data_IF_447728303642
#
_entry.id   IF_447728303642
#
_cell.length_a   1.000
_cell.length_b   1.000
_cell.length_c   1.000
_cell.angle_alpha   90.00
_cell.angle_beta   90.00
_cell.angle_gamma   90.00
#
_symmetry.space_group_name_H-M   'P 1'
#
loop_
_entity.id
_entity.type
_entity.pdbx_description
1 polymer ?
#
# COMPACT_ATOMS: atom_id res chain seq x y z
N UNK A 1 -7.42 -18.58 -15.00
CA UNK A 1 -6.36 -17.81 -13.82
C UNK A 1 -7.14 -17.25 -12.88
N UNK A 2 -6.42 -17.00 -11.59
CA UNK A 2 -6.70 -15.91 -10.34
C UNK A 2 -6.66 -14.82 -10.70
N UNK A 3 -7.07 -13.59 -10.86
CA UNK A 3 -7.06 -12.56 -11.29
C UNK A 3 -6.45 -11.77 -9.80
N UNK A 4 -5.41 -11.06 -9.95
CA UNK A 4 -4.74 -10.00 -8.60
C UNK A 4 -5.18 -8.83 -8.85
N UNK A 5 -6.25 -8.37 -7.76
CA UNK A 5 -6.54 -6.62 -7.67
C UNK A 5 -5.60 -5.82 -6.32
N UNK A 6 -5.09 -5.17 -7.14
CA UNK A 6 -4.77 -4.59 -5.61
C UNK A 6 -5.17 -3.20 -5.81
N UNK A 7 -5.39 -2.30 -4.34
CA UNK A 7 -6.42 -1.48 -4.11
C UNK A 7 -5.59 -0.18 -3.16
N UNK A 8 -5.58 0.44 -3.80
CA UNK A 8 -4.38 1.67 -3.34
C UNK A 8 -5.22 3.17 -3.00
N UNK A 9 -4.76 3.88 -2.37
CA UNK A 9 -5.36 5.33 -2.01
C UNK A 9 -4.37 6.47 -1.64
N UNK A 10 -4.51 7.09 -2.42
CA UNK A 10 -2.90 8.43 -3.00
C UNK A 10 -3.89 9.37 -2.99
N UNK A 11 -3.16 10.32 -2.69
CA UNK A 11 -3.64 12.26 -3.08
C UNK A 11 -2.84 12.57 -2.19
N UNK A 12 -3.02 13.92 -1.89
CA UNK A 12 -2.49 15.06 -0.90
C UNK A 12 -3.23 14.80 0.44
N UNK A 13 -4.18 14.12 0.71
CA UNK A 13 -4.27 14.00 2.13
C UNK A 13 -3.41 12.65 2.56
N UNK A 14 -3.23 11.93 1.29
CA UNK A 14 -3.13 10.18 2.15
C UNK A 14 -1.66 10.38 1.50
N UNK A 15 -1.17 11.21 0.93
CA UNK A 15 0.58 10.69 0.13
C UNK A 15 0.45 9.58 -1.04
N UNK A 16 1.72 9.80 -1.44
CA UNK A 16 1.41 8.38 -2.44
C UNK A 16 1.96 7.26 -2.28
N UNK A 17 2.36 7.49 -0.82
CA UNK A 17 3.37 5.37 -0.54
C UNK A 17 2.50 4.46 -0.80
N UNK A 18 1.18 4.43 -0.60
CA UNK A 18 0.18 3.43 -1.04
C UNK A 18 0.07 3.14 -2.61
N UNK A 19 -0.01 4.18 -3.33
CA UNK A 19 -0.24 3.75 -4.87
C UNK A 19 1.65 3.05 -5.34
N UNK A 20 2.53 3.92 -4.80
CA UNK A 20 3.85 3.37 -5.27
C UNK A 20 4.06 1.69 -4.69
N UNK A 21 3.87 1.33 -3.70
CA UNK A 21 3.96 -0.01 -3.18
C UNK A 21 3.16 -0.52 -4.11
N UNK A 22 1.66 -0.27 -4.34
CA UNK A 22 0.70 -1.12 -5.94
C UNK A 22 1.39 -1.07 -7.11
N UNK A 23 2.09 0.23 -7.45
CA UNK A 23 2.24 -0.07 -8.63
C UNK A 23 3.50 -1.23 -8.74
N UNK A 24 4.58 -1.76 -7.63
CA UNK A 24 5.55 -1.69 -8.27
C UNK A 24 5.51 -3.54 -7.53
N UNK A 25 3.95 -3.52 -7.13
CA UNK A 25 3.58 -5.36 -7.23
C UNK A 25 2.81 -5.24 -8.55
N UNK A 26 2.28 -4.59 -9.09
CA UNK A 26 1.52 -4.55 -10.53
C UNK A 26 2.90 -4.90 -11.25
N UNK A 27 3.79 -4.40 -11.34
CA UNK A 27 4.46 -4.12 -12.36
C UNK A 27 5.50 -5.55 -11.99
N UNK A 28 6.07 -6.01 -10.83
CA UNK A 28 6.16 -6.75 -10.54
C UNK A 28 5.82 -8.53 -11.10
N UNK A 29 4.66 -8.79 -10.89
CA UNK A 29 3.54 -9.55 -10.74
C UNK A 29 2.82 -9.76 -12.29
N UNK A 30 2.89 -8.55 -13.00
CA UNK A 30 1.89 -8.65 -14.09
C UNK A 30 2.56 -9.64 -15.43
N UNK A 31 3.50 -10.03 -15.00
CA UNK A 31 4.51 -10.98 -15.89
C UNK A 31 4.16 -12.21 -16.24
N UNK A 32 3.31 -12.90 -14.56
CA UNK A 32 2.98 -13.96 -14.71
C UNK A 32 1.76 -14.35 -14.40
N UNK A 33 1.16 -13.20 -13.90
CA UNK A 33 -0.45 -13.14 -13.45
C UNK A 33 -1.35 -12.20 -13.41
N UNK A 34 -2.76 -12.32 -13.91
CA UNK A 34 -3.86 -11.41 -14.23
C UNK A 34 -3.96 -10.68 -13.00
N UNK A 35 -3.59 -9.25 -13.54
CA UNK A 35 -3.43 -8.44 -12.63
C UNK A 35 -3.92 -6.68 -12.94
N UNK A 36 -4.44 -6.35 -12.03
CA UNK A 36 -5.57 -4.86 -12.09
C UNK A 36 -5.00 -4.02 -10.63
N UNK A 37 -4.65 -2.77 -11.18
CA UNK A 37 -5.35 -2.00 -10.03
C UNK A 37 -6.32 -1.06 -9.88
N UNK A 38 -7.20 -1.12 -9.02
CA UNK A 38 -7.83 -0.07 -8.38
C UNK A 38 -7.14 1.19 -7.41
N UNK A 39 -8.17 2.21 -7.79
CA UNK A 39 -7.88 3.44 -7.01
C UNK A 39 -8.36 4.76 -6.79
N UNK A 40 -8.65 5.34 -6.18
CA UNK A 40 -9.29 6.41 -5.80
C UNK A 40 -9.01 7.34 -7.22
N UNK A 41 -10.04 8.45 -7.12
CA UNK A 41 -10.24 9.13 -8.40
C UNK A 41 -8.90 9.87 -8.78
N UNK A 42 -8.20 10.52 -7.90
CA UNK A 42 -7.01 11.50 -7.81
C UNK A 42 -5.53 10.35 -8.66
N UNK A 43 -5.49 9.27 -7.87
CA UNK A 43 -4.58 8.26 -8.73
C UNK A 43 -5.29 8.22 -9.93
N UNK A 44 -5.94 7.57 -9.94
CA UNK A 44 -6.70 6.93 -11.48
C UNK A 44 -6.60 8.20 -12.88
N UNK A 45 -6.51 9.74 -12.24
CA UNK A 45 -6.14 10.45 -13.30
C UNK A 45 -4.69 10.64 -13.52
N UNK A 46 -4.13 10.38 -12.25
CA UNK A 46 -2.84 11.08 -12.51
C UNK A 46 -2.07 9.68 -13.32
N UNK A 47 -2.47 8.64 -12.90
CA UNK A 47 -1.78 7.26 -14.28
C UNK A 47 -2.38 7.65 -15.62
N UNK A 48 -3.41 7.75 -15.42
CA UNK A 48 -3.77 7.85 -17.16
C UNK A 48 -3.31 9.28 -17.62
N UNK A 49 -2.92 10.13 -17.26
CA UNK A 49 -2.26 11.56 -17.71
C UNK A 49 -0.31 11.15 -17.76
N UNK A 50 -0.21 10.49 -17.07
CA UNK A 50 1.39 9.48 -17.39
C UNK A 50 1.67 8.50 -18.11
N UNK A 51 0.57 8.23 -18.65
CA UNK A 51 0.11 7.13 -19.89
C UNK A 51 0.88 5.44 -19.28
N UNK A 52 1.19 5.60 -17.74
CA UNK A 52 1.94 4.42 -17.42
C UNK A 52 0.65 2.83 -17.04
N UNK A 53 -0.07 3.28 -16.83
CA UNK A 53 -1.11 1.74 -16.49
C UNK A 53 -2.69 2.25 -16.44
N UNK A 54 -3.13 1.86 -17.02
CA UNK A 54 -4.76 2.15 -16.85
C UNK A 54 -5.66 1.21 -15.34
N UNK A 55 -6.00 2.44 -14.44
CA UNK A 55 -6.16 2.45 -13.41
C UNK A 55 -7.66 2.28 -13.00
N UNK A 56 -8.60 1.11 -12.50
CA UNK A 56 -10.07 1.32 -12.51
C UNK A 56 -10.29 2.09 -11.15
N UNK A 57 -12.00 2.79 -11.17
CA UNK A 57 -11.74 3.68 -10.15
C UNK A 57 -12.49 3.21 -8.87
N UNK A 58 -11.84 3.43 -7.88
CA UNK A 58 -12.36 3.19 -5.70
C UNK A 58 -13.16 3.92 -5.91
N UNK A 59 -14.42 4.04 -6.15
CA UNK A 59 -15.63 5.22 -5.72
C UNK A 59 -16.04 4.01 -4.28
N UNK A 60 -15.06 5.44 -2.84
CA UNK A 60 -15.58 5.33 -1.69
C UNK A 60 -16.91 5.41 -0.73
N UNK A 61 -18.06 5.65 -2.11
CA UNK A 61 -19.42 5.67 -1.48
C UNK A 61 -19.80 4.31 -1.53
N UNK A 62 -19.58 3.51 -2.79
CA UNK A 62 -19.81 1.69 -3.40
C UNK A 62 -18.40 1.52 -3.64
N UNK A 63 -17.60 0.86 -2.61
CA UNK A 63 -16.12 0.19 -2.34
C UNK A 63 -15.94 -0.80 -3.41
N UNK A 64 -17.63 -1.72 -3.30
CA UNK A 64 -17.29 -2.83 -4.34
C UNK A 64 -17.58 -2.67 -5.44
N UNK A 65 -18.34 -1.96 -5.88
CA UNK A 65 -18.78 -1.55 -7.31
C UNK A 65 -17.83 -2.32 -8.75
N UNK A 66 -16.67 -2.18 -8.44
CA UNK A 66 -15.47 -2.95 -9.10
C UNK A 66 -15.83 -4.13 -9.20
N UNK A 67 -16.05 -4.45 -8.52
CA UNK A 67 -16.07 -6.30 -8.33
C UNK A 67 -16.81 -6.46 -9.39
N UNK A 68 -18.14 -6.70 -10.25
CA UNK A 68 -18.97 -6.83 -11.17
C UNK A 68 -18.14 -6.41 -12.15
N UNK A 69 -17.74 -4.85 -12.29
CA UNK A 69 -17.21 -4.26 -13.51
C UNK A 69 -15.57 -5.25 -14.15
N UNK A 70 -15.13 -5.58 -13.22
CA UNK A 70 -13.79 -6.75 -13.19
C UNK A 70 -14.18 -8.28 -13.49
N UNK A 71 -15.68 -8.50 -13.39
CA UNK A 71 -16.40 -10.03 -12.78
C UNK A 71 -15.18 -10.96 -12.17
N UNK A 72 -15.16 -10.30 -10.95
CA UNK A 72 -14.29 -11.41 -10.24
C UNK A 72 -15.29 -11.97 -9.31
N UNK A 73 -14.57 -13.02 -8.79
CA UNK A 73 -15.54 -14.12 -8.07
C UNK A 73 -14.28 -15.35 -7.40
N UNK A 74 -14.84 -16.02 -7.06
CA UNK A 74 -14.44 -17.42 -6.03
C UNK A 74 -12.78 -17.67 -6.53
N UNK A 75 -11.86 -17.24 -5.58
CA UNK A 75 -10.94 -17.93 -5.69
C UNK A 75 -9.60 -16.23 -6.10
N UNK A 76 -10.43 -15.27 -6.75
CA UNK A 76 -9.64 -14.00 -7.19
C UNK A 76 -9.34 -13.40 -5.63
N UNK A 77 -8.14 -12.59 -5.83
CA UNK A 77 -7.43 -12.20 -4.85
C UNK A 77 -7.62 -10.30 -4.52
N UNK A 78 -7.94 -9.96 -3.70
CA UNK A 78 -8.35 -8.55 -3.17
C UNK A 78 -6.92 -8.11 -2.30
N UNK A 79 -5.90 -7.17 -2.75
CA UNK A 79 -4.43 -6.77 -2.38
C UNK A 79 -4.88 -5.23 -1.77
N UNK A 80 -5.39 -5.08 -0.21
CA UNK A 80 -5.45 -3.87 -0.37
C UNK A 80 -4.33 -3.01 0.70
N UNK A 81 -3.86 -2.01 0.20
CA UNK A 81 -2.54 -0.97 0.86
C UNK A 81 -3.16 -0.02 0.47
N UNK A 82 -3.89 0.26 2.17
CA UNK A 82 -4.47 1.46 2.89
C UNK A 82 -4.43 2.53 3.43
N UNK A 83 -4.33 3.78 3.86
CA UNK A 83 -4.06 4.80 4.84
C UNK A 83 -5.31 3.90 5.82
N UNK A 84 -4.68 3.94 6.72
CA UNK A 84 -4.87 3.31 8.42
C UNK A 84 -6.89 3.72 8.39
N UNK A 85 -6.76 5.02 8.32
CA UNK A 85 -8.45 5.54 8.25
C UNK A 85 -9.48 5.05 7.56
N UNK A 86 -8.69 4.25 6.21
CA UNK A 86 -9.98 3.64 5.36
C UNK A 86 -9.69 2.18 5.09
N UNK A 87 -9.37 1.68 6.08
CA UNK A 87 -9.29 0.08 6.40
C UNK A 87 -10.57 -0.35 6.85
N UNK A 88 -12.01 0.50 7.46
CA UNK A 88 -12.73 0.39 7.32
C UNK A 88 -13.85 -0.23 6.13
N UNK A 89 -12.72 0.10 4.74
CA UNK A 89 -13.32 -0.51 3.32
C UNK A 89 -13.84 -2.44 3.32
N UNK A 90 -12.30 -2.50 4.17
CA UNK A 90 -12.14 -4.34 3.85
C UNK A 90 -13.83 -4.88 4.31
N UNK A 91 -14.41 -4.26 5.35
CA UNK A 91 -15.64 -5.05 5.91
C UNK A 91 -16.59 -4.90 4.85
N UNK A 92 -16.83 -4.20 3.71
CA UNK A 92 -17.87 -4.61 2.50
C UNK A 92 -17.34 -5.04 1.84
N UNK A 93 -16.38 -6.10 2.11
CA UNK A 93 -15.67 -6.97 1.55
C UNK A 93 -16.07 -8.86 1.96
N UNK A 94 -16.03 -8.87 2.76
CA UNK A 94 -16.07 -9.94 3.71
C UNK A 94 -17.36 -11.09 3.24
N UNK A 95 -18.83 -11.28 2.45
CA UNK A 95 -19.86 -11.54 2.15
C UNK A 95 -19.16 -11.86 0.93
N UNK A 96 -18.02 -11.44 -0.02
CA UNK A 96 -17.93 -11.91 -1.05
C UNK A 96 -16.56 -13.25 -0.72
N UNK A 97 -16.74 -14.23 -1.69
CA UNK A 97 -15.71 -15.37 -2.06
C UNK A 97 -14.47 -14.95 -2.44
N UNK A 98 -13.83 -13.67 -1.59
CA UNK A 98 -12.63 -13.54 -2.52
C UNK A 98 -11.65 -13.15 -1.29
N UNK A 99 -10.10 -13.57 -1.89
CA UNK A 99 -9.06 -13.90 -0.69
C UNK A 99 -8.80 -12.23 -0.82
N UNK A 100 -8.79 -12.11 0.99
CA UNK A 100 -8.68 -10.87 1.34
C UNK A 100 -6.69 -11.00 1.89
N UNK A 101 -6.31 -9.46 1.17
CA UNK A 101 -4.83 -9.02 2.10
C UNK A 101 -5.14 -8.03 2.26
N UNK A 102 -4.48 -7.49 3.17
CA UNK A 102 -3.96 -6.39 3.74
C UNK A 102 -2.29 -5.75 3.80
N UNK A 103 -1.99 -4.76 3.30
CA UNK A 103 -0.58 -3.94 3.78
C UNK A 103 -1.09 -3.15 5.18
N UNK A 104 -0.50 -3.97 6.42
CA UNK A 104 -1.03 -2.79 7.75
C UNK A 104 0.69 -2.04 8.16
N UNK A 105 0.28 -0.83 8.57
CA UNK A 105 1.98 0.18 9.30
C UNK A 105 1.80 -0.47 10.53
N UNK A 106 0.66 -0.83 11.07
CA UNK A 106 1.09 -1.14 12.53
C UNK A 106 -0.50 -1.77 13.14
N UNK A 107 0.12 -2.54 13.84
CA UNK A 107 -0.30 -3.32 14.57
C UNK A 107 -1.79 -3.07 15.87
N UNK A 108 -2.82 -2.93 15.44
CA UNK A 108 -4.18 -2.91 15.80
C UNK A 108 -4.90 -3.96 16.94
N UNK A 109 -4.65 -4.38 18.37
CA UNK A 109 -5.13 -5.19 19.19
C UNK A 109 -6.63 -5.32 19.25
N UNK A 110 -6.71 -4.28 19.06
CA UNK A 110 -8.58 -4.12 19.27
C UNK A 110 -9.53 -3.84 18.06
N UNK A 111 -8.99 -3.79 16.50
CA UNK A 111 -9.75 -3.77 15.50
C UNK A 111 -10.08 -5.31 15.22
N UNK A 112 -11.05 -5.21 14.41
CA UNK A 112 -12.09 -6.21 13.70
C UNK A 112 -11.16 -6.51 12.55
N UNK A 113 -10.89 -7.48 12.59
CA UNK A 113 -9.62 -7.84 11.63
C UNK A 113 -10.78 -8.57 10.28
N UNK A 114 -10.51 -8.19 9.06
CA UNK A 114 -11.44 -8.57 7.47
C UNK A 114 -10.37 -9.04 6.75
N UNK A 115 -9.51 -9.11 6.41
CA UNK A 115 -8.31 -10.01 5.86
C UNK A 115 -8.36 -11.25 5.86
N UNK A 116 -8.09 -11.99 5.54
CA UNK A 116 -7.15 -13.44 5.27
C UNK A 116 -5.62 -13.78 5.98
N UNK A 117 -5.25 -12.35 5.11
CA UNK A 117 -3.91 -12.29 5.10
C UNK A 117 -3.20 -10.96 5.55
N UNK A 118 -2.70 -10.60 6.47
CA UNK A 118 -2.03 -9.50 6.92
C UNK A 118 -0.59 -9.32 6.83
N UNK A 119 -0.09 -7.98 6.56
CA UNK A 119 1.08 -7.89 6.08
C UNK A 119 1.55 -6.89 6.66
N UNK A 120 2.66 -7.12 7.48
CA UNK A 120 3.29 -6.27 8.39
C UNK A 120 4.88 -5.68 7.92
N UNK A 121 5.28 -5.03 7.19
CA UNK A 121 6.62 -4.54 6.56
C UNK A 121 7.04 -3.49 7.40
N UNK A 122 7.60 -3.84 9.02
CA UNK A 122 7.97 -3.05 9.62
C UNK A 122 9.47 -3.29 10.23
N UNK A 123 10.39 -2.66 10.02
CA UNK A 123 11.73 -3.32 11.17
C UNK A 123 12.01 -3.79 12.64
N UNK A 124 11.09 -3.45 13.15
CA UNK A 124 10.86 -4.48 14.49
C UNK A 124 10.09 -5.39 14.34
N UNK A 125 10.91 -6.43 15.18
CA UNK A 125 9.93 -7.99 15.10
C UNK A 125 8.50 -7.80 15.73
N UNK A 126 7.64 -7.92 15.18
CA UNK A 126 6.64 -8.00 15.58
C UNK A 126 5.91 -8.28 16.86
N UNK A 127 5.77 -8.07 17.90
CA UNK A 127 5.53 -8.99 19.24
C UNK A 127 4.22 -10.05 18.65
N UNK A 128 4.66 -11.37 18.78
CA UNK A 128 3.46 -12.38 18.30
C UNK A 128 1.86 -11.55 18.42
N UNK A 129 1.63 -11.36 17.45
CA UNK A 129 -0.02 -11.16 16.81
C UNK A 129 -0.31 -12.26 17.55
N UNK A 130 -1.21 -11.61 18.22
CA UNK A 130 -2.36 -12.22 19.25
C UNK A 130 -3.23 -12.36 18.03
N UNK A 131 -3.56 -13.43 17.66
CA UNK A 131 -4.10 -14.31 16.79
C UNK A 131 -5.67 -14.50 17.14
N UNK A 132 -6.42 -13.53 17.43
CA UNK A 132 -7.96 -13.31 17.95
C UNK A 132 -8.70 -14.04 16.72
N UNK A 133 -8.65 -13.85 15.86
CA UNK A 133 -9.06 -14.78 14.98
C UNK A 133 -8.19 -16.54 14.02
N UNK A 134 -9.08 -17.30 14.18
CA UNK A 134 -8.59 -18.69 14.11
C UNK A 134 -7.75 -18.93 12.30
N UNK A 135 -8.35 -17.70 11.39
CA UNK A 135 -7.79 -17.97 10.13
C UNK A 135 -7.12 -16.99 9.74
N UNK A 136 -6.87 -15.65 10.49
CA UNK A 136 -6.23 -14.99 9.66
C UNK A 136 -4.13 -15.21 10.15
N UNK A 137 -4.04 -15.17 8.54
CA UNK A 137 -2.61 -15.67 8.40
C UNK A 137 -1.38 -13.65 8.74
N UNK A 138 -0.67 -14.15 9.76
CA UNK A 138 -0.16 -12.65 9.52
C UNK A 138 1.50 -12.86 9.62
N UNK A 139 1.84 -12.13 8.41
CA UNK A 139 3.22 -12.20 7.97
C UNK A 139 3.90 -11.15 8.45
N UNK A 140 5.15 -10.66 8.95
CA UNK A 140 5.39 -9.80 9.47
C UNK A 140 7.30 -9.89 9.46
N UNK A 141 7.90 -8.34 9.47
CA UNK A 141 9.15 -8.53 9.40
C UNK A 141 9.86 -7.96 8.32
N UNK A 142 11.13 -7.78 8.06
CA UNK A 142 12.21 -7.25 6.97
C UNK A 142 11.73 -7.32 5.47
N UNK A 143 11.55 -9.07 5.60
CA UNK A 143 11.52 -10.31 4.41
C UNK A 143 9.76 -9.34 3.62
N UNK A 144 9.22 -8.28 4.30
CA UNK A 144 8.11 -8.22 3.89
C UNK A 144 7.90 -6.64 2.90
N UNK A 145 9.09 -5.85 3.45
CA UNK A 145 9.48 -4.73 2.69
C UNK A 145 9.67 -4.43 1.44
N UNK A 146 8.79 -4.15 0.90
CA UNK A 146 8.83 -3.49 -0.68
C UNK A 146 10.02 -2.95 -0.81
N UNK A 147 11.25 -3.18 -1.45
CA UNK A 147 12.22 -2.13 -1.91
C UNK A 147 12.56 -2.86 -3.35
N UNK A 148 12.65 -1.83 -4.00
CA UNK A 148 13.36 -2.09 -5.03
C UNK A 148 14.42 -2.42 -5.60
N UNK A 149 14.43 -3.40 -6.80
CA UNK A 149 15.87 -4.03 -7.29
C UNK A 149 17.20 -3.37 -7.44
N UNK A 150 16.97 -1.61 -8.08
CA UNK A 150 18.27 -0.90 -7.62
C UNK A 150 19.02 -0.89 -6.68
N UNK A 151 18.21 -1.07 -5.57
CA UNK A 151 18.82 -0.82 -3.90
C UNK A 151 19.37 -1.41 -3.47
N UNK A 152 19.43 -3.06 -4.49
CA UNK A 152 20.38 -3.87 -3.62
C UNK A 152 21.71 -4.17 -4.66
N UNK A 153 21.26 -3.49 -6.23
CA UNK A 153 22.61 -3.67 -6.92
C UNK A 153 23.74 -1.80 -6.42
N UNK A 154 22.94 -1.17 -5.62
CA UNK A 154 23.55 -0.10 -5.50
C UNK A 154 24.82 0.18 -4.45
N UNK A 155 25.84 0.94 -5.00
CA UNK A 155 27.43 0.95 -4.50
C UNK A 155 27.01 1.40 -3.09
N UNK A 156 27.43 1.00 -2.51
CA UNK A 156 27.82 1.90 -0.67
C UNK A 156 27.90 3.24 -1.18
N UNK A 157 27.19 4.14 -0.06
CA UNK A 157 27.76 5.63 0.06
C UNK A 157 29.29 6.20 0.43
N UNK A 158 29.88 6.45 -0.92
CA UNK A 158 31.49 6.81 -0.30
C UNK A 158 31.67 7.96 0.42
N UNK A 159 31.00 9.30 0.58
CA UNK A 159 30.64 10.10 1.41
C UNK A 159 29.38 10.80 1.78
N UNK A 160 30.05 11.33 3.11
CA UNK A 160 28.89 11.86 4.22
C UNK A 160 28.59 13.52 3.82
N UNK A 161 29.02 13.58 2.65
CA UNK A 161 29.20 14.97 2.16
C UNK A 161 27.76 16.08 2.13
N UNK A 162 26.72 14.92 2.65
CA UNK A 162 25.13 15.60 1.97
C UNK A 162 24.48 15.03 2.55
N UNK A 163 23.37 16.16 3.38
CA UNK A 163 22.13 15.09 4.24
C UNK A 163 20.96 15.45 3.45
N UNK A 164 20.02 14.52 3.28
CA UNK A 164 18.72 14.13 2.60
C UNK A 164 17.36 14.45 3.41
N UNK A 165 16.87 15.44 3.62
CA UNK A 165 15.37 15.53 4.34
C UNK A 165 14.30 15.19 3.61
N UNK A 166 13.50 13.95 4.13
CA UNK A 166 12.20 13.24 3.39
C UNK A 166 11.31 13.61 4.19
N UNK A 167 9.84 13.87 4.06
CA UNK A 167 8.90 13.35 5.17
C UNK A 167 8.06 12.65 3.99
N UNK A 168 7.94 12.23 3.18
CA UNK A 168 7.09 11.33 2.16
C UNK A 168 7.08 12.47 1.12
N UNK A 169 5.89 12.11 0.60
CA UNK A 169 5.44 12.56 -1.15
C UNK A 169 4.19 13.62 -0.34
N UNK A 170 3.92 13.87 0.53
CA UNK A 170 3.25 15.08 0.72
C UNK A 170 3.56 15.95 2.13
N UNK A 171 4.33 15.40 2.99
CA UNK A 171 4.75 16.38 3.64
C UNK A 171 3.33 17.47 4.59
N UNK A 172 2.27 16.76 4.89
CA UNK A 172 1.07 17.37 5.09
C UNK A 172 1.14 18.69 6.15
N UNK A 173 1.94 18.23 7.29
CA UNK A 173 2.76 18.80 8.45
C UNK A 173 3.81 19.95 7.83
N UNK A 174 4.25 19.79 6.76
CA UNK A 174 5.00 20.75 6.28
C UNK A 174 6.42 21.14 6.65
N UNK A 175 6.87 19.69 7.73
CA UNK A 175 8.38 19.57 8.22
C UNK A 175 9.68 19.66 7.78
N UNK A 176 9.40 19.25 6.61
CA UNK A 176 10.67 19.61 5.43
C UNK A 176 10.83 20.96 5.40
N UNK A 177 10.46 21.97 5.25
CA UNK A 177 10.92 23.32 5.49
C UNK A 177 11.40 23.54 6.74
N UNK A 178 10.34 23.45 7.82
CA UNK A 178 11.21 23.65 9.81
C UNK A 178 12.13 22.91 9.68
N UNK A 179 12.65 22.14 9.46
CA UNK A 179 13.90 20.85 9.75
C UNK A 179 14.77 21.84 8.47
N UNK A 180 15.13 22.03 7.09
CA UNK A 180 15.67 22.64 6.27
C UNK A 180 16.16 24.37 7.30
N UNK A 181 15.28 24.71 7.82
CA UNK A 181 15.16 26.65 8.26
C UNK A 181 15.99 25.74 9.67
N UNK A 182 16.42 24.82 10.34
CA UNK A 182 16.60 24.60 11.53
C UNK A 182 18.06 24.75 11.15
N UNK A 183 18.58 23.33 10.05
CA UNK A 183 20.01 23.02 9.85
C UNK A 183 20.86 23.78 9.17
N UNK A 184 20.01 25.26 8.54
CA UNK A 184 20.71 26.61 7.94
C UNK A 184 21.14 27.12 9.00
N UNK A 185 20.77 27.11 10.13
CA UNK A 185 21.17 28.24 11.57
C UNK A 185 22.04 27.44 12.31
N UNK A 186 22.69 25.90 11.89
CA UNK A 186 23.69 25.47 12.09
C UNK A 186 24.98 25.60 11.65
N UNK A 187 25.11 26.46 10.91
CA UNK A 187 26.27 27.09 10.04
C UNK A 187 26.65 27.93 11.07
#
# INVERSE_FOLDING_TARGET
MSKVVFIAIAGQKYGQGHLQRALRMVEALSRSQDVMLVCNQDCSEQLATENKLVAHKLNLAQPTAFIEELQLGAGDILWFDLPDECYYILSHFVDYKLKIISVNMFEREDMVRYEDVSIYPSFEKTKKVVQKQPKLVSLSGYDYILVPDEFFTADPIKSLGSFVVTMGGADPMGFTKHILTALVKLK
#
